data_IF_908781820607
#
_entry.id   IF_908781820607
#
_cell.length_a   1.000
_cell.length_b   1.000
_cell.length_c   1.000
_cell.angle_alpha   90.00
_cell.angle_beta   90.00
_cell.angle_gamma   90.00
#
_symmetry.space_group_name_H-M   'P 1'
#
loop_
_entity.id
_entity.type
_entity.pdbx_description
1 polymer ?
#
# COMPACT_ATOMS: atom_id res chain seq x y z
N UNK A 1 85.00 50.70 -17.55
CA UNK A 1 83.30 50.19 -18.99
C UNK A 1 82.91 48.96 -18.29
N UNK A 2 81.31 49.45 -17.19
CA UNK A 2 80.61 48.16 -16.68
C UNK A 2 79.68 48.27 -17.27
N UNK A 3 79.49 46.92 -17.55
CA UNK A 3 78.25 46.86 -18.08
C UNK A 3 77.25 45.87 -16.79
N UNK A 4 75.92 46.87 -16.47
CA UNK A 4 75.03 46.29 -15.71
C UNK A 4 74.33 45.12 -16.24
N UNK A 5 73.80 43.99 -16.13
CA UNK A 5 72.82 43.27 -16.39
C UNK A 5 71.59 43.09 -16.07
N UNK A 6 70.36 43.54 -16.45
CA UNK A 6 68.96 42.97 -15.82
C UNK A 6 68.69 41.82 -15.69
N UNK A 7 69.06 41.81 -14.11
CA UNK A 7 67.92 40.40 -13.29
C UNK A 7 66.60 40.71 -13.07
N UNK A 8 65.49 41.40 -13.87
CA UNK A 8 64.36 41.40 -13.28
C UNK A 8 63.42 41.26 -14.06
N UNK A 9 63.40 39.88 -14.95
CA UNK A 9 62.60 39.90 -16.06
C UNK A 9 61.92 38.21 -16.08
N UNK A 10 62.73 37.53 -14.98
CA UNK A 10 62.10 36.15 -14.89
C UNK A 10 61.20 35.18 -13.93
N UNK A 11 61.42 36.39 -12.73
CA UNK A 11 60.31 36.03 -11.59
C UNK A 11 59.30 36.31 -11.96
N UNK A 12 58.48 37.28 -12.40
CA UNK A 12 57.54 37.42 -12.92
C UNK A 12 56.75 36.53 -13.11
N UNK A 13 57.37 36.19 -14.78
CA UNK A 13 56.57 34.93 -15.83
C UNK A 13 56.67 33.50 -14.80
N UNK A 14 57.09 33.32 -14.00
CA UNK A 14 57.27 31.61 -13.39
C UNK A 14 55.88 32.02 -11.57
N UNK A 15 56.09 32.88 -11.48
CA UNK A 15 54.52 33.01 -10.44
C UNK A 15 53.47 32.94 -11.88
N UNK A 16 53.25 33.71 -12.66
CA UNK A 16 52.20 33.95 -13.74
C UNK A 16 51.74 32.62 -13.95
N UNK A 17 52.67 31.41 -14.25
CA UNK A 17 52.38 30.24 -14.75
C UNK A 17 52.01 28.89 -13.49
N UNK A 18 52.73 29.27 -12.27
CA UNK A 18 52.93 28.57 -11.04
C UNK A 18 51.05 28.55 -10.83
N UNK A 19 50.72 30.31 -10.68
CA UNK A 19 49.43 30.50 -10.37
C UNK A 19 48.33 29.96 -11.06
N UNK A 20 48.40 29.83 -12.42
CA UNK A 20 47.72 29.12 -13.33
C UNK A 20 47.64 27.88 -13.75
N UNK A 21 48.25 27.01 -13.12
CA UNK A 21 48.23 25.65 -12.69
C UNK A 21 47.39 25.52 -11.89
N UNK A 22 47.85 26.15 -10.68
CA UNK A 22 46.96 26.11 -9.73
C UNK A 22 45.54 26.20 -9.55
N UNK A 23 44.80 26.98 -10.28
CA UNK A 23 43.72 27.60 -10.61
C UNK A 23 42.91 26.55 -11.62
N UNK A 24 44.04 25.70 -12.12
CA UNK A 24 43.10 24.81 -13.10
C UNK A 24 43.27 23.43 -12.68
N UNK A 25 44.00 22.85 -12.07
CA UNK A 25 43.55 21.93 -10.50
C UNK A 25 42.82 21.76 -10.18
N UNK A 26 42.50 23.36 -9.30
CA UNK A 26 41.19 23.13 -8.29
C UNK A 26 39.99 23.26 -9.30
N UNK A 27 39.62 23.94 -10.45
CA UNK A 27 38.54 24.19 -11.31
C UNK A 27 38.56 22.20 -11.65
N UNK A 28 39.38 21.68 -11.75
CA UNK A 28 39.41 20.22 -12.24
C UNK A 28 38.47 19.21 -11.34
N UNK A 29 39.08 19.41 -10.41
CA UNK A 29 38.81 19.13 -8.45
C UNK A 29 37.62 19.12 -8.32
N UNK A 30 36.84 20.65 -8.44
CA UNK A 30 35.74 20.47 -7.75
C UNK A 30 34.65 20.62 -9.27
N UNK A 31 35.15 20.01 -10.36
CA UNK A 31 34.01 18.95 -11.35
C UNK A 31 34.47 18.22 -10.99
N UNK A 32 34.95 17.44 -10.52
CA UNK A 32 35.26 15.97 -10.09
C UNK A 32 33.97 15.65 -8.93
N UNK A 33 34.35 16.42 -8.32
CA UNK A 33 32.87 15.95 -7.03
C UNK A 33 31.20 16.06 -7.69
N UNK A 34 31.32 16.64 -8.80
CA UNK A 34 30.17 16.72 -9.37
C UNK A 34 29.69 16.16 -10.27
N UNK A 35 30.17 14.49 -10.54
CA UNK A 35 30.00 13.05 -11.35
C UNK A 35 29.97 12.05 -10.54
N UNK A 36 30.09 12.12 -9.48
CA UNK A 36 29.55 11.01 -8.56
C UNK A 36 28.21 10.46 -9.52
N UNK A 37 28.32 8.96 -10.37
CA UNK A 37 27.29 8.35 -10.45
C UNK A 37 26.93 8.30 -9.14
N UNK A 38 25.08 8.55 -8.89
CA UNK A 38 24.57 7.80 -8.44
C UNK A 38 24.53 6.59 -7.60
N UNK A 39 25.00 6.26 -6.68
CA UNK A 39 25.57 4.47 -6.39
C UNK A 39 24.20 3.85 -6.87
N UNK A 40 23.80 2.62 -7.79
CA UNK A 40 22.88 2.01 -8.25
C UNK A 40 21.95 2.00 -7.32
N UNK A 41 20.68 1.95 -6.92
CA UNK A 41 20.07 1.88 -6.02
C UNK A 41 18.96 0.81 -6.35
N UNK A 42 19.13 -0.07 -5.53
CA UNK A 42 18.07 -1.20 -5.84
C UNK A 42 16.79 -1.06 -4.99
N UNK A 43 15.49 -1.24 -5.79
CA UNK A 43 14.19 -1.37 -5.94
C UNK A 43 13.96 -2.28 -4.59
N UNK A 44 14.47 -2.94 -3.81
CA UNK A 44 13.64 -3.42 -2.66
C UNK A 44 13.35 -2.82 -1.43
N UNK A 45 14.41 -1.68 -0.87
CA UNK A 45 14.08 -1.24 -0.29
C UNK A 45 13.53 0.53 -0.12
N UNK A 46 12.98 0.53 -1.38
CA UNK A 46 12.16 1.80 -1.69
C UNK A 46 10.73 1.30 -1.14
N UNK A 47 10.18 2.54 -0.88
CA UNK A 47 8.57 2.66 -0.96
C UNK A 47 7.76 3.86 -1.17
N UNK A 48 6.93 3.77 -1.52
CA UNK A 48 5.61 5.22 -1.31
C UNK A 48 4.84 5.26 0.07
N UNK A 49 4.94 6.72 0.53
CA UNK A 49 4.46 7.94 1.07
C UNK A 49 2.72 8.52 0.32
N UNK A 50 2.16 8.14 0.75
CA UNK A 50 0.70 8.99 0.19
C UNK A 50 0.54 10.67 1.23
N UNK A 51 0.68 11.62 0.43
CA UNK A 51 0.57 13.10 0.80
C UNK A 51 -0.57 13.32 0.48
N UNK A 52 -1.94 13.02 1.22
CA UNK A 52 -2.94 12.76 0.25
C UNK A 52 -3.63 14.33 0.47
N UNK A 53 -3.12 15.20 1.09
CA UNK A 53 -3.46 17.21 0.91
C UNK A 53 -3.02 17.92 0.09
N UNK A 54 -2.14 17.19 -0.52
CA UNK A 54 -1.19 17.94 -1.68
C UNK A 54 -1.60 16.88 -2.90
N UNK A 55 -1.63 16.22 -2.96
CA UNK A 55 -1.88 15.18 -3.96
C UNK A 55 -0.68 14.81 -4.76
N UNK A 56 0.14 14.30 -3.96
CA UNK A 56 1.65 14.05 -4.14
C UNK A 56 1.82 12.67 -3.71
N UNK A 57 2.95 11.86 -3.59
CA UNK A 57 3.59 10.76 -2.91
C UNK A 57 4.92 11.00 -3.08
N UNK A 58 5.55 10.42 -1.52
CA UNK A 58 7.13 10.64 -1.34
C UNK A 58 7.49 8.95 -1.64
N UNK A 59 8.85 9.57 -2.24
CA UNK A 59 9.66 8.12 -2.99
C UNK A 59 10.55 7.89 -1.30
N UNK A 60 10.13 7.16 -1.11
CA UNK A 60 10.90 6.96 0.31
C UNK A 60 11.84 5.21 0.63
N UNK A 61 13.55 5.35 0.58
CA UNK A 61 14.18 4.48 1.18
C UNK A 61 14.19 3.86 2.57
N UNK A 62 13.62 3.08 2.73
CA UNK A 62 13.81 1.85 3.99
C UNK A 62 15.42 2.06 5.01
N UNK A 63 16.16 0.98 4.25
CA UNK A 63 17.12 1.15 4.55
C UNK A 63 18.64 2.51 4.84
N UNK A 64 17.87 3.32 4.23
CA UNK A 64 18.31 4.65 4.84
C UNK A 64 17.81 5.75 5.42
N UNK A 65 16.62 4.97 5.36
CA UNK A 65 15.01 6.03 6.65
C UNK A 65 15.40 7.21 6.28
N UNK A 66 15.30 7.21 4.80
CA UNK A 66 15.17 8.97 3.96
C UNK A 66 13.73 8.84 2.81
N UNK A 67 13.51 10.44 3.23
CA UNK A 67 12.24 10.70 2.05
C UNK A 67 13.32 10.91 0.73
N UNK A 68 13.37 10.27 -0.25
CA UNK A 68 14.05 10.70 -1.74
C UNK A 68 13.51 11.30 -2.92
N UNK A 69 12.70 12.45 -2.27
CA UNK A 69 11.86 13.12 -2.76
C UNK A 69 10.30 12.76 -3.44
N UNK A 70 9.58 13.88 -3.39
CA UNK A 70 8.07 13.96 -4.31
C UNK A 70 7.73 13.90 -5.41
N UNK A 71 6.70 12.94 -5.84
CA UNK A 71 6.01 13.18 -7.48
C UNK A 71 4.87 13.39 -7.40
N UNK A 72 4.78 14.84 -7.91
CA UNK A 72 3.01 15.44 -7.82
C UNK A 72 2.53 15.33 -9.26
N UNK A 73 1.37 16.03 -9.29
CA UNK A 73 -0.41 15.79 -10.37
C UNK A 73 -0.70 14.56 -10.60
N UNK A 74 -0.62 13.69 -9.10
CA UNK A 74 -1.44 12.59 -9.11
C UNK A 74 -3.03 12.90 -8.78
N UNK A 75 -3.68 14.04 -8.50
CA UNK A 75 -4.64 14.32 -8.88
C UNK A 75 -5.39 14.08 -7.32
N UNK A 76 -6.19 13.72 -6.73
CA UNK A 76 -7.32 13.48 -5.70
C UNK A 76 -6.57 12.58 -4.89
N UNK A 77 -5.89 12.78 -3.82
CA UNK A 77 -5.38 11.58 -2.94
C UNK A 77 -5.79 11.46 -1.92
N UNK A 78 -6.70 11.98 -1.49
CA UNK A 78 -7.64 12.08 -0.26
C UNK A 78 -8.35 10.61 -0.04
N UNK A 79 -8.48 9.69 -0.59
CA UNK A 79 -8.24 7.82 -0.60
C UNK A 79 -7.67 8.00 -1.68
N UNK A 80 -6.37 6.80 -1.60
CA UNK A 80 -5.55 6.21 -2.54
C UNK A 80 -5.18 4.90 -1.76
N UNK A 81 -4.84 4.42 -3.23
CA UNK A 81 -4.02 3.11 -3.08
C UNK A 81 -2.77 2.88 -3.61
N UNK A 82 -2.19 1.97 -3.77
CA UNK A 82 -0.87 1.67 -4.17
C UNK A 82 -0.41 0.14 -4.41
N UNK A 83 -0.26 -0.73 -6.20
CA UNK A 83 0.29 -1.32 -6.31
C UNK A 83 1.76 -1.14 -6.83
N UNK A 84 2.54 -2.57 -6.74
CA UNK A 84 3.71 -2.40 -7.47
C UNK A 84 3.90 -3.22 -8.85
N UNK A 85 4.59 -2.66 -9.86
CA UNK A 85 5.08 -3.64 -10.85
C UNK A 85 5.95 -4.54 -10.28
N UNK A 86 6.01 -5.68 -10.94
CA UNK A 86 6.58 -7.26 -10.36
C UNK A 86 8.16 -7.18 -10.22
N UNK A 87 8.83 -5.97 -11.35
CA UNK A 87 10.46 -5.72 -11.26
C UNK A 87 10.25 -4.67 -10.13
N UNK A 88 9.08 -4.34 -9.23
CA UNK A 88 9.48 -3.16 -7.99
C UNK A 88 10.06 -1.72 -8.82
N UNK A 89 10.42 -1.60 -10.52
CA UNK A 89 10.66 -0.30 -10.74
C UNK A 89 9.42 0.52 -10.76
N UNK A 90 7.99 -0.18 -11.02
CA UNK A 90 7.05 1.50 -10.91
C UNK A 90 5.66 0.70 -10.06
N UNK A 91 5.39 2.10 -9.07
CA UNK A 91 4.20 1.84 -8.62
C UNK A 91 2.95 2.69 -9.38
N UNK A 92 1.57 1.93 -9.52
CA UNK A 92 0.46 2.08 -9.45
C UNK A 92 -0.89 2.90 -8.80
N UNK A 93 -0.40 4.19 -9.12
CA UNK A 93 -1.70 5.00 -7.80
C UNK A 93 -2.76 5.25 -8.32
N UNK A 94 -3.71 4.61 -7.56
CA UNK A 94 -5.02 4.56 -7.94
C UNK A 94 -5.77 6.18 -6.87
N UNK A 95 -6.62 6.73 -7.81
CA UNK A 95 -6.26 8.52 -7.07
C UNK A 95 -8.31 8.11 -7.07
N UNK A 96 -8.87 8.59 -5.85
CA UNK A 96 -9.96 8.99 -5.68
C UNK A 96 -10.97 9.96 -6.50
N UNK A 97 -10.40 10.67 -7.46
CA UNK A 97 -11.19 11.16 -8.41
C UNK A 97 -11.14 10.62 -10.16
N UNK A 98 -10.34 9.13 -10.03
CA UNK A 98 -10.77 8.05 -10.95
C UNK A 98 -9.75 8.24 -11.52
N UNK A 99 -8.46 8.85 -11.27
CA UNK A 99 -7.24 8.44 -11.96
C UNK A 99 -6.10 7.22 -12.00
N UNK A 100 -5.43 7.06 -12.56
CA UNK A 100 -4.67 5.88 -12.66
C UNK A 100 -3.39 6.38 -12.69
N UNK A 101 -2.36 6.52 -11.88
CA UNK A 101 -1.34 6.69 -12.15
C UNK A 101 -0.18 6.08 -12.33
N UNK A 102 1.01 6.23 -12.88
CA UNK A 102 2.19 4.94 -12.87
C UNK A 102 3.50 5.79 -12.69
N UNK A 103 3.88 5.78 -11.99
CA UNK A 103 4.95 6.43 -10.87
C UNK A 103 6.56 5.57 -11.10
N UNK A 104 7.73 6.17 -11.65
CA UNK A 104 9.09 5.37 -12.06
C UNK A 104 9.69 5.88 -10.30
N UNK A 105 9.67 5.06 -9.18
CA UNK A 105 10.61 5.05 -8.32
C UNK A 105 12.29 5.31 -8.76
N UNK A 106 12.62 4.91 -9.34
CA UNK A 106 13.69 5.34 -9.71
C UNK A 106 14.36 6.83 -10.17
N UNK A 107 13.79 6.99 -10.77
CA UNK A 107 13.85 8.40 -11.49
C UNK A 107 12.93 9.51 -10.45
N UNK A 108 11.99 9.07 -9.95
CA UNK A 108 10.50 9.66 -8.67
C UNK A 108 10.11 10.94 -10.06
N UNK A 109 9.52 9.95 -10.84
CA UNK A 109 8.85 11.03 -11.94
C UNK A 109 7.74 10.17 -12.22
N UNK A 110 6.54 11.24 -12.53
CA UNK A 110 5.12 10.51 -12.94
C UNK A 110 5.49 10.31 -14.35
N UNK A 111 5.06 9.35 -15.29
CA UNK A 111 4.97 8.51 -16.39
C UNK A 111 4.14 8.56 -17.29
N UNK A 112 2.90 8.13 -16.44
CA UNK A 112 1.51 8.14 -17.44
C UNK A 112 0.61 8.54 -16.45
N UNK A 113 -0.38 8.97 -16.73
CA UNK A 113 -1.90 8.98 -15.66
C UNK A 113 -2.97 9.25 -16.79
N UNK A 114 -3.59 8.30 -16.33
CA UNK A 114 -4.88 8.15 -17.16
C UNK A 114 -6.13 8.68 -16.24
N UNK A 115 -7.08 9.51 -16.61
CA UNK A 115 -8.86 9.62 -15.86
C UNK A 115 -9.74 8.00 -16.29
N UNK A 116 -9.41 7.43 -16.28
CA UNK A 116 -10.36 6.11 -16.04
C UNK A 116 -11.78 6.00 -15.42
N UNK A 117 -12.15 6.67 -14.21
CA UNK A 117 -13.29 6.89 -13.77
C UNK A 117 -13.85 7.92 -12.62
N UNK A 118 -14.98 8.19 -12.52
CA UNK A 118 -14.95 9.10 -12.08
C UNK A 118 -15.06 8.96 -10.74
N UNK A 119 -14.78 7.93 -9.91
CA UNK A 119 -14.46 7.64 -8.09
C UNK A 119 -13.70 6.09 -8.46
N UNK A 120 -12.80 6.08 -7.94
CA UNK A 120 -12.27 4.94 -7.94
C UNK A 120 -10.63 4.82 -6.87
N UNK A 121 -10.89 4.03 -5.84
CA UNK A 121 -9.39 3.73 -4.42
C UNK A 121 -8.68 2.54 -4.62
N UNK A 122 -8.84 1.87 -5.44
CA UNK A 122 -7.72 0.58 -5.24
C UNK A 122 -7.99 0.08 -6.89
N UNK A 123 -7.14 -0.93 -6.59
CA UNK A 123 -6.84 -2.05 -7.61
C UNK A 123 -6.12 -3.03 -7.36
N UNK A 124 -5.81 -3.89 -8.54
CA UNK A 124 -4.55 -5.07 -8.10
C UNK A 124 -3.50 -5.12 -9.14
N UNK A 125 -2.66 -6.02 -9.32
CA UNK A 125 -1.63 -6.28 -10.21
C UNK A 125 -1.86 -7.35 -10.54
N UNK A 126 -1.70 -7.89 -11.94
CA UNK A 126 -1.92 -9.43 -12.45
C UNK A 126 -0.59 -10.13 -11.75
N UNK A 127 -0.55 -11.87 -11.77
CA UNK A 127 0.25 -12.29 -11.05
C UNK A 127 1.43 -12.19 -12.28
N UNK A 128 1.06 -12.17 -13.24
CA UNK A 128 2.62 -11.98 -14.35
C UNK A 128 3.06 -10.62 -14.89
N UNK A 129 2.07 -9.61 -14.20
CA UNK A 129 2.62 -7.85 -14.13
C UNK A 129 2.48 -7.26 -14.96
N UNK A 130 1.69 -8.54 -15.94
CA UNK A 130 1.34 -7.30 -17.34
C UNK A 130 -0.14 -6.55 -17.09
N UNK A 131 -0.76 -6.98 -16.72
CA UNK A 131 -2.40 -5.63 -16.03
C UNK A 131 -2.21 -5.44 -14.76
N UNK A 132 -2.67 -4.02 -14.85
CA UNK A 132 -3.33 -3.02 -14.05
C UNK A 132 -4.52 -2.95 -14.03
N UNK A 133 -5.54 -3.54 -13.07
CA UNK A 133 -6.90 -3.63 -13.00
C UNK A 133 -7.07 -2.38 -11.62
N UNK A 134 -7.96 -1.96 -12.53
CA UNK A 134 -8.88 -0.63 -10.97
C UNK A 134 -9.99 -0.64 -10.90
N UNK A 135 -11.04 -0.78 -9.87
CA UNK A 135 -11.88 -0.95 -9.10
C UNK A 135 -12.75 0.24 -9.03
N UNK A 136 -13.71 0.71 -9.80
CA UNK A 136 -14.62 1.82 -9.24
C UNK A 136 -15.94 1.64 -9.18
N UNK A 137 -16.07 3.19 -8.04
CA UNK A 137 -17.30 3.43 -7.48
C UNK A 137 -18.67 3.99 -8.45
N UNK A 138 -17.79 4.76 -9.45
CA UNK A 138 -18.64 5.26 -10.39
C UNK A 138 -17.65 5.42 -11.91
N UNK A 139 -18.66 4.65 -12.50
CA UNK A 139 -19.94 4.24 -13.14
C UNK A 139 -20.27 2.85 -12.32
N UNK A 140 -19.18 2.43 -11.84
CA UNK A 140 -18.79 0.67 -11.31
C UNK A 140 -18.15 0.28 -12.22
N UNK A 141 -18.05 -1.22 -11.63
CA UNK A 141 -17.11 -2.17 -12.36
C UNK A 141 -16.05 -2.30 -12.51
N UNK A 142 -14.82 -2.49 -13.29
CA UNK A 142 -13.58 -3.20 -13.46
C UNK A 142 -12.65 -2.32 -14.90
N UNK A 143 -11.91 -1.78 -14.76
CA UNK A 143 -11.05 -1.86 -16.01
C UNK A 143 -9.56 -2.44 -15.73
N UNK A 144 -8.94 -3.10 -17.10
CA UNK A 144 -8.12 -3.62 -16.98
C UNK A 144 -7.09 -2.91 -18.38
N UNK A 145 -6.00 -2.75 -17.44
CA UNK A 145 -4.93 -1.34 -18.27
C UNK A 145 -3.29 -2.61 -18.31
N UNK A 146 -2.98 -2.10 -19.40
CA UNK A 146 -1.92 -2.72 -19.90
C UNK A 146 -0.58 -1.89 -19.08
N UNK A 147 0.02 -2.72 -18.16
CA UNK A 147 0.67 -2.29 -17.19
C UNK A 147 2.15 -1.20 -18.02
N UNK A 148 2.68 -1.95 -19.11
CA UNK A 148 3.60 -0.74 -19.36
C UNK A 148 3.10 0.40 -20.00
N UNK A 149 1.92 0.70 -21.09
CA UNK A 149 1.29 1.61 -21.88
C UNK A 149 0.54 2.41 -20.89
N UNK A 150 -0.55 1.46 -20.00
CA UNK A 150 -1.60 2.12 -19.62
C UNK A 150 -2.73 2.20 -20.30
N UNK A 151 -2.77 1.49 -21.61
CA UNK A 151 -3.65 1.19 -22.96
C UNK A 151 -4.95 0.60 -22.21
N UNK A 152 -6.13 1.05 -22.22
CA UNK A 152 -6.93 0.18 -22.17
C UNK A 152 -7.61 -1.09 -22.78
N UNK A 153 -7.42 -2.41 -22.20
CA UNK A 153 -7.38 -3.45 -22.64
C UNK A 153 -8.94 -4.26 -22.50
N UNK A 154 -9.64 -4.15 -21.34
CA UNK A 154 -10.95 -4.66 -21.06
C UNK A 154 -11.21 -3.65 -19.99
N UNK A 155 -12.89 -3.59 -20.07
CA UNK A 155 -13.74 -2.92 -19.22
C UNK A 155 -14.94 -3.88 -19.19
N UNK A 156 -15.23 -4.66 -18.09
CA UNK A 156 -15.88 -5.32 -17.02
C UNK A 156 -16.80 -4.18 -16.63
N UNK A 157 -17.80 -3.60 -16.96
CA UNK A 157 -19.06 -3.05 -16.31
C UNK A 157 -19.72 -3.08 -14.92
N UNK A 158 -19.78 -4.64 -14.27
CA UNK A 158 -20.29 -5.13 -13.09
C UNK A 158 -22.15 -4.72 -12.93
N UNK A 159 -22.31 -4.81 -14.63
CA UNK A 159 -23.79 -5.17 -14.70
C UNK A 159 -24.28 -6.14 -13.94
N UNK A 160 -25.29 -5.82 -13.00
CA UNK A 160 -25.80 -7.06 -12.22
C UNK A 160 -27.22 -6.95 -12.66
N UNK A 161 -28.06 -5.97 -13.05
CA UNK A 161 -29.51 -6.40 -13.79
C UNK A 161 -29.43 -5.22 -14.54
N UNK A 162 -29.96 -5.30 -15.63
CA UNK A 162 -30.15 -4.40 -17.09
C UNK A 162 -30.81 -3.25 -16.28
N UNK A 163 -29.49 -2.09 -16.98
CA UNK A 163 -29.03 -1.32 -17.31
C UNK A 163 -28.78 -0.54 -15.23
N UNK A 164 -28.62 -1.28 -14.13
CA UNK A 164 -28.23 -1.29 -13.36
C UNK A 164 -26.62 -1.84 -12.90
N UNK A 165 -25.59 -1.07 -12.92
CA UNK A 165 -23.84 -0.87 -12.40
C UNK A 165 -23.91 -1.49 -10.99
N UNK A 166 -23.27 -1.74 -10.84
CA UNK A 166 -22.60 -1.73 -9.20
C UNK A 166 -21.21 -1.51 -8.85
N UNK A 167 -21.21 -0.76 -7.77
CA UNK A 167 -19.75 -0.44 -7.44
C UNK A 167 -19.05 -1.70 -7.11
N UNK A 168 -17.77 -1.64 -7.42
CA UNK A 168 -16.84 -2.67 -7.16
C UNK A 168 -15.84 -2.24 -6.22
N UNK A 169 -15.56 -2.93 -5.00
CA UNK A 169 -14.36 -3.17 -4.08
C UNK A 169 -14.29 -4.31 -3.34
N UNK A 170 -13.16 -4.35 -3.15
CA UNK A 170 -12.88 -5.73 -2.56
C UNK A 170 -11.73 -6.70 -3.35
N UNK A 171 -11.05 -6.13 -4.57
CA UNK A 171 -10.28 -6.40 -5.47
C UNK A 171 -8.87 -6.80 -5.92
N UNK A 172 -8.80 -8.01 -5.53
CA UNK A 172 -7.51 -8.92 -5.42
C UNK A 172 -7.38 -9.68 -6.75
N UNK A 173 -6.04 -9.67 -7.53
CA UNK A 173 -5.64 -10.95 -7.82
C UNK A 173 -5.48 -11.96 -6.93
N UNK A 174 -5.74 -13.13 -8.16
CA UNK A 174 -5.65 -14.93 -7.46
C UNK A 174 -4.66 -15.62 -8.20
N UNK A 175 -4.62 -16.57 -7.70
CA UNK A 175 -3.74 -17.76 -8.79
C UNK A 175 -4.98 -18.33 -9.53
N UNK A 176 -4.34 -18.46 -10.86
CA UNK A 176 -4.54 -19.22 -11.88
C UNK A 176 -4.18 -20.75 -12.41
N UNK A 177 -4.52 -22.04 -12.84
CA UNK A 177 -4.68 -22.98 -13.46
C UNK A 177 -4.55 -23.16 -14.87
N UNK A 178 -5.11 -21.89 -15.33
CA UNK A 178 -5.28 -21.87 -16.91
C UNK A 178 -4.42 -20.97 -17.40
N UNK A 179 -4.59 -20.68 -18.73
CA UNK A 179 -3.59 -19.79 -19.32
C UNK A 179 -4.69 -18.34 -19.08
N UNK A 180 -4.09 -17.15 -18.91
CA UNK A 180 -5.19 -15.70 -18.28
C UNK A 180 -4.52 -15.48 -17.16
N UNK A 181 -5.12 -14.08 -16.79
CA UNK A 181 -4.82 -13.72 -15.26
C UNK A 181 -6.28 -13.37 -14.54
N UNK A 182 -6.39 -14.05 -12.85
CA UNK A 182 -7.40 -14.36 -12.11
C UNK A 182 -7.29 -12.77 -11.09
N UNK A 183 -8.77 -11.98 -11.46
CA UNK A 183 -9.56 -11.38 -10.72
C UNK A 183 -10.84 -11.98 -9.63
N UNK A 184 -10.91 -11.46 -8.54
CA UNK A 184 -11.90 -11.61 -7.73
C UNK A 184 -12.48 -10.23 -6.90
N UNK A 185 -13.29 -9.90 -7.06
CA UNK A 185 -14.13 -8.28 -6.53
C UNK A 185 -15.38 -8.49 -6.31
N UNK A 186 -15.90 -8.03 -5.27
CA UNK A 186 -16.98 -7.99 -4.40
C UNK A 186 -18.02 -6.91 -5.24
N UNK A 187 -19.38 -7.15 -5.74
CA UNK A 187 -20.30 -6.52 -5.94
C UNK A 187 -20.88 -5.75 -5.07
N UNK A 188 -21.16 -4.45 -4.60
CA UNK A 188 -21.42 -3.51 -3.33
C UNK A 188 -23.22 -4.06 -3.40
N UNK A 189 -23.68 -3.75 -4.44
CA UNK A 189 -24.95 -3.63 -4.80
C UNK A 189 -25.88 -4.52 -5.42
N UNK A 190 -25.01 -5.55 -5.90
CA UNK A 190 -25.46 -7.09 -6.23
C UNK A 190 -25.62 -7.90 -5.33
N UNK A 191 -25.10 -8.10 -3.93
CA UNK A 191 -24.66 -8.99 -3.32
C UNK A 191 -24.20 -10.34 -3.66
N UNK A 192 -22.87 -10.03 -4.73
CA UNK A 192 -22.47 -10.89 -5.70
C UNK A 192 -20.83 -10.80 -5.21
N UNK A 193 -20.50 -12.23 -5.41
CA UNK A 193 -18.29 -11.80 -5.76
C UNK A 193 -18.44 -12.34 -7.66
N UNK A 194 -17.49 -11.66 -8.20
CA UNK A 194 -16.94 -12.31 -9.61
C UNK A 194 -15.81 -12.31 -9.27
N UNK A 195 -15.73 -13.73 -10.33
CA UNK A 195 -14.57 -14.16 -10.54
C UNK A 195 -14.01 -13.75 -12.11
N UNK A 196 -13.34 -12.83 -12.21
CA UNK A 196 -12.56 -12.69 -13.91
C UNK A 196 -11.16 -12.96 -14.67
N UNK A 197 -11.63 -13.92 -15.35
CA UNK A 197 -9.78 -14.39 -16.15
C UNK A 197 -9.96 -13.72 -16.88
N UNK A 198 -8.88 -12.86 -17.29
CA UNK A 198 -8.24 -11.94 -18.15
C UNK A 198 -7.40 -13.27 -19.40
N UNK A 199 -7.77 -13.37 -20.52
CA UNK A 199 -6.56 -13.47 -21.73
C UNK A 199 -6.55 -12.88 -22.70
N UNK A 200 -5.17 -12.62 -23.47
CA UNK A 200 -4.74 -11.61 -24.23
C UNK A 200 -5.59 -12.29 -25.42
N UNK A 201 -6.18 -10.90 -25.99
CA UNK A 201 -7.10 -11.14 -27.06
C UNK A 201 -8.62 -11.67 -27.07
N UNK A 202 -8.90 -12.16 -26.10
CA UNK A 202 -10.23 -12.56 -25.75
C UNK A 202 -10.87 -11.83 -24.37
N UNK A 203 -12.26 -11.66 -24.34
CA UNK A 203 -13.15 -11.08 -24.06
C UNK A 203 -13.36 -11.72 -22.32
N UNK A 204 -13.28 -10.85 -21.10
CA UNK A 204 -13.29 -11.67 -20.07
C UNK A 204 -14.02 -12.80 -19.86
N UNK A 205 -13.09 -13.56 -19.09
CA UNK A 205 -14.75 -14.70 -18.31
C UNK A 205 -14.97 -14.59 -17.11
N UNK A 206 -16.01 -14.05 -17.13
CA UNK A 206 -16.69 -14.07 -16.05
C UNK A 206 -17.81 -15.23 -15.30
N UNK A 207 -17.13 -15.63 -13.92
CA UNK A 207 -18.28 -16.66 -13.09
C UNK A 207 -18.63 -15.49 -11.87
N UNK A 208 -20.00 -15.61 -11.86
CA UNK A 208 -20.44 -14.57 -10.79
C UNK A 208 -21.00 -15.92 -9.32
N UNK A 209 -20.65 -15.29 -8.24
CA UNK A 209 -21.28 -15.98 -7.07
C UNK A 209 -22.17 -14.77 -6.39
N UNK A 210 -23.39 -15.10 -6.47
CA UNK A 210 -24.62 -14.61 -6.24
C UNK A 210 -25.37 -15.20 -4.53
N UNK A 211 -25.95 -14.32 -3.85
CA UNK A 211 -26.24 -14.22 -2.59
C UNK A 211 -24.96 -14.46 -1.53
N UNK A 212 -24.16 -13.86 -1.77
CA UNK A 212 -22.61 -13.96 -0.62
C UNK A 212 -23.47 -13.48 0.66
N UNK A 213 -24.16 -12.41 0.91
CA UNK A 213 -24.18 -12.16 2.19
C UNK A 213 -24.75 -10.50 1.75
N UNK A 214 -25.08 -9.40 2.50
CA UNK A 214 -25.59 -7.87 2.14
C UNK A 214 -24.47 -7.13 2.07
N UNK A 215 -24.35 -6.43 0.69
CA UNK A 215 -23.78 -5.48 1.02
C UNK A 215 -22.45 -5.74 1.03
N UNK A 216 -21.98 -6.63 0.11
CA UNK A 216 -20.14 -7.02 0.82
C UNK A 216 -19.35 -5.91 0.41
N UNK A 217 -18.66 -5.51 1.16
CA UNK A 217 -17.85 -4.40 1.27
C UNK A 217 -16.32 -5.04 1.53
N UNK A 218 -15.40 -4.22 0.68
CA UNK A 218 -13.68 -4.75 1.03
C UNK A 218 -14.11 -6.41 0.51
N UNK A 219 -12.37 -6.80 0.13
CA UNK A 219 -12.46 -8.36 0.35
C UNK A 219 -10.67 -8.23 0.38
N UNK A 220 -10.29 -9.27 0.54
CA UNK A 220 -9.23 -9.81 1.44
C UNK A 220 -9.41 -11.33 0.73
N UNK A 221 -7.53 -11.84 0.12
CA UNK A 221 -7.34 -13.12 -0.18
C UNK A 221 -6.17 -13.60 0.60
N UNK A 222 -6.53 -15.04 1.12
CA UNK A 222 -5.69 -15.72 1.94
C UNK A 222 -3.83 -15.49 1.38
N UNK A 223 -3.12 -15.92 1.95
CA UNK A 223 -1.59 -15.48 1.02
C UNK A 223 -1.12 -16.56 0.32
N UNK A 224 -1.85 -18.31 0.68
CA UNK A 224 -1.93 -19.09 -0.50
C UNK A 224 -3.08 -19.12 -1.34
N UNK A 225 -3.87 -17.63 -1.85
CA UNK A 225 -4.79 -17.19 -3.11
C UNK A 225 -5.89 -18.46 -3.03
N UNK A 226 -6.27 -19.24 -1.91
CA UNK A 226 -7.15 -20.27 -1.46
C UNK A 226 -8.68 -19.40 -1.53
N UNK A 227 -8.34 -18.85 -0.01
CA UNK A 227 -9.54 -18.60 0.09
C UNK A 227 -9.80 -16.69 0.04
N UNK A 228 -11.15 -16.24 -0.27
CA UNK A 228 -11.14 -15.05 -0.95
C UNK A 228 -12.41 -14.82 0.10
N UNK A 229 -12.39 -13.82 1.40
CA UNK A 229 -13.10 -13.22 2.30
C UNK A 229 -13.39 -11.84 1.76
N UNK A 230 -15.09 -11.47 1.99
CA UNK A 230 -15.73 -10.29 1.96
C UNK A 230 -16.08 -9.92 3.07
N UNK A 231 -16.16 -8.84 3.37
CA UNK A 231 -17.00 -7.85 4.81
C UNK A 231 -18.41 -8.07 4.15
N UNK A 232 -19.17 -7.55 4.84
CA UNK A 232 -20.93 -7.78 4.90
C UNK A 232 -20.68 -6.13 5.40
N UNK A 233 -21.29 -5.12 4.61
CA UNK A 233 -21.10 -3.66 5.19
C UNK A 233 -23.14 -3.85 5.81
N UNK A 234 -23.58 -4.78 5.29
CA UNK A 234 -25.50 -4.85 5.24
C UNK A 234 -25.84 -5.38 6.47
N UNK A 235 -24.84 -6.52 6.82
CA UNK A 235 -25.35 -7.50 7.40
C UNK A 235 -23.83 -8.16 8.54
N UNK A 236 -24.45 -8.64 9.86
CA UNK A 236 -23.06 -9.40 10.86
C UNK A 236 -22.26 -10.63 9.91
N UNK A 237 -21.58 -10.38 10.01
CA UNK A 237 -20.40 -12.07 9.47
C UNK A 237 -19.81 -11.32 8.34
N UNK A 238 -19.30 -12.48 7.75
CA UNK A 238 -18.12 -12.21 6.54
C UNK A 238 -18.15 -13.30 5.88
N UNK A 239 -18.71 -13.55 4.10
CA UNK A 239 -18.75 -14.54 3.39
C UNK A 239 -16.94 -14.83 3.27
N UNK A 240 -17.01 -16.11 3.43
CA UNK A 240 -15.70 -16.92 2.84
C UNK A 240 -16.16 -17.94 1.49
N UNK A 241 -15.17 -17.45 0.76
CA UNK A 241 -15.31 -18.65 -0.92
C UNK A 241 -13.91 -18.80 -1.15
N UNK A 242 -14.20 -20.76 -0.97
CA UNK A 242 -12.73 -21.75 -1.67
C UNK A 242 -13.09 -21.40 -3.06
N UNK A 243 -11.63 -20.66 -3.55
CA UNK A 243 -11.43 -20.56 -5.08
C UNK A 243 -11.02 -21.82 -5.43
N UNK A 244 -10.30 -22.99 -4.71
CA UNK A 244 -9.88 -23.38 -5.11
C UNK A 244 -10.69 -24.97 -5.63
N UNK A 245 -12.19 -24.82 -4.80
CA UNK A 245 -12.87 -25.59 -5.36
C UNK A 245 -13.29 -25.63 -6.58
N UNK A 246 -14.43 -26.56 -7.24
CA UNK A 246 -14.57 -26.76 -8.52
C UNK A 246 -15.12 -26.33 -8.90
N UNK A 247 -16.25 -25.67 -7.96
CA UNK A 247 -17.70 -24.63 -8.10
C UNK A 247 -17.79 -24.11 -6.58
N UNK A 248 -17.25 -22.81 -6.62
CA UNK A 248 -16.59 -21.64 -5.58
C UNK A 248 -18.15 -21.46 -4.99
N UNK A 249 -18.68 -21.47 -3.76
CA UNK A 249 -19.69 -21.07 -3.23
C UNK A 249 -19.20 -20.09 -2.25
N UNK A 250 -19.86 -19.00 -2.05
CA UNK A 250 -20.13 -18.52 -0.31
C UNK A 250 -20.81 -19.36 0.90
N UNK A 251 -19.71 -19.12 1.80
CA UNK A 251 -19.98 -19.59 3.36
C UNK A 251 -20.37 -18.62 4.21
N UNK A 252 -21.53 -17.93 5.02
CA UNK A 252 -21.24 -17.13 6.27
C UNK A 252 -19.79 -17.71 7.47
N UNK A 253 -18.95 -16.92 7.44
CA UNK A 253 -18.36 -16.93 8.90
C UNK A 253 -18.39 -16.07 9.88
N UNK A 254 -18.22 -16.34 10.92
CA UNK A 254 -17.93 -15.33 12.06
C UNK A 254 -19.34 -14.15 12.34
N UNK A 255 -20.42 -14.55 12.43
CA UNK A 255 -21.81 -14.43 12.54
C UNK A 255 -21.68 -13.45 13.49
N UNK A 256 -21.52 -13.24 14.56
CA UNK A 256 -21.37 -12.23 15.07
C UNK A 256 -20.24 -11.24 15.31
N UNK A 257 -19.76 -11.17 13.93
CA UNK A 257 -18.47 -10.23 14.01
C UNK A 257 -19.40 -9.10 13.03
N UNK A 258 -19.66 -7.58 13.39
CA UNK A 258 -19.97 -6.73 12.95
C UNK A 258 -19.96 -5.50 13.75
N UNK A 259 -21.25 -4.40 13.70
CA UNK A 259 -20.84 -2.70 14.00
C UNK A 259 -20.47 -2.86 15.81
N UNK A 260 -21.07 -4.12 16.25
CA UNK A 260 -20.77 -3.73 17.72
C UNK A 260 -22.37 -3.26 18.02
N UNK A 261 -22.43 -2.44 19.23
CA UNK A 261 -23.84 -1.56 19.64
C UNK A 261 -23.14 -0.47 19.77
N UNK A 262 -21.85 -0.20 19.87
CA UNK A 262 -21.98 1.41 20.05
C UNK A 262 -21.93 2.02 18.90
N UNK A 263 -22.53 3.63 19.10
CA UNK A 263 -22.48 4.39 17.61
C UNK A 263 -20.61 4.37 17.18
N UNK A 264 -20.54 4.23 16.23
CA UNK A 264 -19.21 4.42 15.25
C UNK A 264 -18.82 5.81 15.22
N UNK A 265 -18.33 6.63 15.15
CA UNK A 265 -17.99 8.05 14.66
C UNK A 265 -17.63 7.77 13.33
N UNK A 266 -17.20 6.43 12.61
CA UNK A 266 -17.20 6.30 11.25
C UNK A 266 -17.63 4.95 11.07
N UNK A 267 -18.77 5.23 10.41
CA UNK A 267 -19.50 3.78 9.75
C UNK A 267 -18.88 3.08 8.90
N UNK A 268 -18.03 2.52 9.20
CA UNK A 268 -17.27 1.86 8.17
C UNK A 268 -16.45 0.30 9.08
N UNK A 269 -17.41 -0.58 8.43
CA UNK A 269 -17.34 -2.17 8.81
C UNK A 269 -15.31 -2.64 8.81
N UNK A 270 -14.64 -3.01 9.40
CA UNK A 270 -13.54 -3.37 9.58
C UNK A 270 -12.72 -3.32 8.11
N UNK A 271 -11.63 -2.57 7.57
CA UNK A 271 -11.31 -2.61 6.80
C UNK A 271 -10.72 -4.03 6.12
N UNK A 272 -10.84 -4.82 5.21
CA UNK A 272 -10.62 -6.27 5.60
C UNK A 272 -8.82 -6.23 5.17
N UNK A 273 -8.38 -5.48 4.43
CA UNK A 273 -6.86 -4.93 4.48
C UNK A 273 -6.33 -4.72 5.32
N UNK A 274 -7.00 -4.48 6.58
CA UNK A 274 -6.77 -3.64 8.07
C UNK A 274 -6.36 -4.98 8.86
N UNK A 275 -6.77 -6.51 8.16
CA UNK A 275 -6.18 -7.66 9.00
C UNK A 275 -4.94 -7.91 9.10
N UNK A 276 -4.49 -9.06 9.98
CA UNK A 276 -3.51 -9.56 10.02
C UNK A 276 -3.28 -10.71 9.94
N UNK A 277 -2.43 -11.91 9.47
CA UNK A 277 -2.29 -13.06 9.60
C UNK A 277 -1.17 -13.47 10.39
N UNK A 278 -1.18 -14.16 11.41
CA UNK A 278 0.57 -15.04 11.59
C UNK A 278 0.52 -15.93 12.22
N UNK A 279 1.05 -16.60 11.60
CA UNK A 279 1.26 -18.34 11.58
C UNK A 279 -0.37 -18.71 11.08
N UNK A 280 -0.75 -19.92 11.78
CA UNK A 280 -2.17 -20.34 11.42
C UNK A 280 -3.47 -19.31 12.29
N UNK A 281 -3.06 -17.90 12.67
CA UNK A 281 -4.10 -17.41 13.31
C UNK A 281 -4.09 -15.66 12.55
N UNK A 282 -5.23 -15.40 12.35
CA UNK A 282 -5.69 -13.79 11.69
C UNK A 282 -6.44 -13.30 12.98
N UNK A 283 -5.95 -12.05 12.48
CA UNK A 283 -6.44 -10.76 14.11
C UNK A 283 -6.86 -9.67 13.36
N UNK A 284 -8.47 -9.57 13.69
CA UNK A 284 -9.44 -8.85 13.45
C UNK A 284 -9.32 -7.92 14.08
N UNK A 285 -9.64 -6.70 13.39
CA UNK A 285 -10.23 -5.63 14.44
C UNK A 285 -11.85 -5.27 14.72
N UNK A 286 -12.55 -5.72 15.95
CA UNK A 286 -13.59 -5.60 16.39
C UNK A 286 -14.56 -4.29 17.07
N UNK A 287 -14.12 -3.20 15.50
CA UNK A 287 -14.49 -2.11 15.64
C UNK A 287 -15.72 -2.23 16.24
N UNK A 288 -16.14 -1.23 17.94
CA UNK A 288 -17.73 -0.92 18.55
C UNK A 288 -17.15 -1.95 19.85
N UNK A 289 -16.32 -3.16 19.37
CA UNK A 289 -16.31 -3.93 20.82
C UNK A 289 -14.90 -3.59 21.39
N UNK A 290 -14.09 -2.77 21.42
CA UNK A 290 -12.75 -2.20 21.60
C UNK A 290 -11.80 -3.58 21.62
N UNK A 291 -12.02 -5.01 20.67
CA UNK A 291 -11.66 -5.54 21.12
C UNK A 291 -10.72 -5.91 19.42
N UNK A 292 -9.92 -6.92 19.59
CA UNK A 292 -9.30 -8.01 18.25
C UNK A 292 -9.50 -9.03 18.79
N UNK A 293 -9.88 -9.91 17.14
CA UNK A 293 -10.66 -11.44 17.46
C UNK A 293 -9.72 -11.69 16.85
N UNK A 294 -9.20 -12.95 17.80
CA UNK A 294 -7.84 -14.14 17.47
C UNK A 294 -9.40 -15.31 16.46
N UNK A 295 -8.81 -15.51 15.29
CA UNK A 295 -9.55 -16.34 14.33
C UNK A 295 -8.53 -17.34 13.90
N UNK A 296 -8.64 -18.91 14.05
CA UNK A 296 -7.60 -20.08 13.48
C UNK A 296 -8.29 -20.20 11.87
N UNK A 297 -7.26 -19.72 10.89
CA UNK A 297 -7.32 -19.89 9.77
C UNK A 297 -7.61 -20.78 9.23
N UNK A 298 -7.76 -22.26 9.38
CA UNK A 298 -8.13 -23.38 8.69
C UNK A 298 -9.52 -23.54 8.95
N UNK A 299 -10.26 -23.41 10.15
CA UNK A 299 -11.24 -23.46 11.27
C UNK A 299 -12.20 -22.76 10.60
N UNK A 300 -11.43 -21.06 10.46
CA UNK A 300 -12.45 -20.22 10.60
C UNK A 300 -13.46 -19.66 11.58
N UNK A 301 -12.89 -19.75 13.01
CA UNK A 301 -13.59 -19.67 14.39
C UNK A 301 -12.84 -19.33 15.14
N UNK A 302 -13.63 -17.97 15.60
CA UNK A 302 -12.47 -17.35 16.86
C UNK A 302 -12.41 -18.42 17.81
N UNK A 303 -11.26 -18.04 18.29
CA UNK A 303 -10.19 -18.66 19.43
C UNK A 303 -9.92 -17.98 20.73
N UNK A 304 -10.09 -16.66 20.47
CA UNK A 304 -9.51 -15.30 21.41
C UNK A 304 -10.24 -14.41 21.27
N UNK A 305 -10.44 -13.37 22.58
CA UNK A 305 -10.76 -11.69 22.34
C UNK A 305 -9.78 -11.03 23.27
N UNK A 306 -8.69 -9.97 22.31
CA UNK A 306 -7.78 -9.34 22.88
C UNK A 306 -8.45 -7.47 23.17
N UNK A 307 -8.64 -7.91 24.82
CA UNK A 307 -9.12 -5.72 24.68
C UNK A 307 -7.98 -5.33 24.20
N UNK A 308 -8.43 -4.13 23.38
CA UNK A 308 -7.57 -2.91 23.52
C UNK A 308 -8.16 -1.71 23.81
N UNK A 309 -7.11 -0.76 23.84
CA UNK A 309 -7.82 0.49 24.33
C UNK A 309 -9.21 1.34 23.74
N UNK A 310 -9.18 0.79 22.67
CA UNK A 310 -10.36 1.88 21.74
C UNK A 310 -11.13 1.02 20.57
N UNK A 311 -11.53 1.91 19.56
CA UNK A 311 -12.17 1.08 18.58
C UNK A 311 -11.04 0.83 17.45
N UNK A 312 -10.41 -0.42 17.06
CA UNK A 312 -9.56 -0.72 16.33
C UNK A 312 -9.57 -0.51 15.12
N UNK A 313 -8.76 -0.25 14.43
CA UNK A 313 -9.41 0.41 12.64
C UNK A 313 -8.64 -0.95 11.78
N UNK A 314 -6.94 -0.76 12.12
CA UNK A 314 -6.47 -1.71 11.24
C UNK A 314 -5.22 -2.27 12.29
N UNK A 315 -5.31 -3.38 11.96
CA UNK A 315 -3.69 -4.36 12.77
C UNK A 315 -3.34 -4.98 11.74
N UNK A 316 -1.98 -4.88 12.20
CA UNK A 316 -0.93 -5.48 11.30
C UNK A 316 0.47 -5.83 12.41
N UNK A 317 0.39 -7.18 11.25
CA UNK A 317 1.80 -8.43 11.61
C UNK A 317 3.20 -8.12 11.63
N UNK A 318 3.86 -8.32 12.52
CA UNK A 318 4.83 -8.48 12.31
C UNK A 318 5.58 -9.43 11.11
N UNK A 319 6.20 -9.22 10.63
CA UNK A 319 6.69 -10.69 9.56
C UNK A 319 6.94 -11.88 10.23
N UNK A 320 7.84 -11.43 11.49
CA UNK A 320 8.21 -12.55 12.37
C UNK A 320 6.35 -13.66 13.05
N UNK A 321 5.70 -13.05 13.10
CA UNK A 321 4.36 -13.08 13.33
C UNK A 321 4.41 -12.99 15.29
N UNK A 322 5.63 -12.52 15.91
CA UNK A 322 5.46 -12.40 16.95
C UNK A 322 4.59 -11.54 17.79
N UNK A 323 4.38 -10.37 17.11
CA UNK A 323 3.28 -8.94 17.23
C UNK A 323 2.51 -8.72 16.70
N UNK A 324 1.50 -8.63 17.06
CA UNK A 324 0.21 -7.57 16.66
C UNK A 324 0.19 -6.01 16.37
N UNK A 325 -0.13 -5.20 15.84
CA UNK A 325 0.15 -3.75 16.22
C UNK A 325 -0.95 -2.97 15.58
N UNK A 326 -2.07 -2.49 16.59
CA UNK A 326 -3.25 -1.97 16.65
C UNK A 326 -3.20 -0.71 16.59
N UNK A 327 -3.89 0.38 15.06
CA UNK A 327 -3.95 1.73 15.73
C UNK A 327 -5.63 1.82 15.76
N UNK A 328 -5.87 3.37 16.37
CA UNK A 328 -7.43 3.63 16.35
C UNK A 328 -8.66 4.39 16.25
N UNK A 329 -9.52 4.68 16.32
CA UNK A 329 -10.45 5.61 15.75
C UNK A 329 -10.42 6.85 16.48
N UNK A 330 -11.33 8.17 16.85
CA UNK A 330 -11.25 8.66 17.44
C UNK A 330 -12.09 8.17 18.65
N UNK A 331 -11.93 8.67 19.44
CA UNK A 331 -10.66 9.59 20.30
C UNK A 331 -8.97 9.34 20.13
N UNK A 332 -9.13 7.91 20.48
CA UNK A 332 -7.82 7.27 20.62
C UNK A 332 -7.09 7.16 19.31
N UNK A 333 -6.97 8.12 18.21
CA UNK A 333 -6.54 8.26 17.22
C UNK A 333 -4.86 8.52 17.11
N UNK A 334 -4.19 8.86 18.18
CA UNK A 334 -3.22 9.21 18.26
C UNK A 334 -2.08 8.26 19.03
N UNK A 335 -2.54 6.96 19.45
CA UNK A 335 -2.20 5.76 20.05
C UNK A 335 -2.26 4.34 18.75
N UNK A 336 -1.19 3.81 19.22
CA UNK A 336 -0.87 2.69 18.68
C UNK A 336 -0.53 1.82 20.30
N UNK A 337 -1.25 0.37 19.46
CA UNK A 337 -0.93 -0.77 20.81
C UNK A 337 -0.28 -2.01 20.12
N UNK A 338 0.39 -2.31 21.05
CA UNK A 338 1.53 -3.42 20.60
C UNK A 338 0.67 -4.61 21.34
N UNK A 339 0.39 -6.44 20.49
CA UNK A 339 -0.07 -7.18 21.57
C UNK A 339 1.13 -8.36 20.95
N UNK A 340 1.41 -9.11 21.91
CA UNK A 340 2.70 -10.22 21.72
C UNK A 340 1.22 -11.33 21.52
N UNK A 341 1.63 -11.98 20.69
CA UNK A 341 1.10 -13.19 19.71
C UNK A 341 1.08 -14.53 20.56
N UNK A 342 1.96 -14.30 21.25
CA UNK A 342 2.35 -15.41 22.32
C UNK A 342 1.62 -15.83 23.44
N UNK A 343 0.96 -14.48 24.42
CA UNK A 343 0.86 -14.15 25.35
C UNK A 343 -0.64 -13.89 25.00
N UNK A 344 -1.32 -13.14 23.75
CA UNK A 344 -2.34 -12.46 23.37
C UNK A 344 -2.48 -11.31 24.70
N UNK A 345 -1.70 -10.41 25.08
CA UNK A 345 -1.58 -9.01 25.92
C UNK A 345 -1.58 -8.36 25.17
N UNK A 346 -1.63 -6.84 25.61
CA UNK A 346 -1.06 -6.10 25.22
C UNK A 346 0.06 -5.65 25.93
N UNK A 347 1.26 -5.41 25.13
CA UNK A 347 2.77 -5.68 25.99
C UNK A 347 3.51 -3.72 25.59
N UNK A 348 2.70 -2.97 25.20
CA UNK A 348 3.12 -1.77 24.66
C UNK A 348 1.91 -0.50 23.55
N UNK A 349 1.81 0.52 24.82
CA UNK A 349 1.21 1.56 23.80
C UNK A 349 1.77 2.57 23.60
N UNK A 350 1.80 3.39 22.69
CA UNK A 350 2.51 4.28 21.91
C UNK A 350 2.11 5.65 21.25
N UNK A 351 2.55 6.42 21.49
CA UNK A 351 2.10 7.96 20.31
C UNK A 351 2.50 8.52 19.88
N UNK A 352 3.17 7.65 18.55
CA UNK A 352 3.92 7.89 17.27
C UNK A 352 3.22 9.47 16.55
N UNK A 353 2.15 10.46 16.89
CA UNK A 353 1.74 11.21 16.63
C UNK A 353 0.70 11.36 15.98
N UNK A 354 -0.06 12.85 16.05
CA UNK A 354 -1.68 12.75 16.17
C UNK A 354 -2.40 11.86 14.76
N UNK A 355 -3.18 11.32 14.60
CA UNK A 355 -4.29 10.64 13.86
C UNK A 355 -3.18 9.70 13.07
N UNK A 356 -2.87 8.36 13.64
CA UNK A 356 -2.11 7.53 13.15
C UNK A 356 -3.22 7.02 11.83
N UNK A 357 -3.32 6.96 10.66
CA UNK A 357 -4.00 6.54 9.39
C UNK A 357 -3.26 5.02 9.19
N UNK A 358 -1.69 4.64 9.06
CA UNK A 358 -1.77 3.76 8.21
C UNK A 358 -0.06 3.09 9.11
N UNK A 359 -0.02 2.02 8.85
CA UNK A 359 1.75 1.07 9.43
C UNK A 359 2.01 0.52 8.20
N UNK A 360 3.06 0.10 8.21
CA UNK A 360 3.86 -0.80 7.58
C UNK A 360 4.94 -1.45 7.86
N UNK A 361 5.40 -2.37 8.16
CA UNK A 361 6.54 -2.90 8.43
C UNK A 361 7.63 -3.59 7.35
N UNK A 362 8.80 -3.02 7.60
CA UNK A 362 9.76 -3.79 6.06
C UNK A 362 9.65 -5.42 6.60
N UNK A 363 9.97 -6.08 5.66
CA UNK A 363 9.81 -7.48 5.29
C UNK A 363 11.17 -7.95 6.38
N UNK A 364 11.82 -7.39 6.33
CA UNK A 364 12.99 -7.61 7.49
C UNK A 364 12.70 -7.80 9.12
N UNK A 365 11.47 -7.27 9.51
CA UNK A 365 10.26 -6.85 10.54
C UNK A 365 11.65 -6.28 11.80
N UNK A 366 12.26 -5.36 10.82
CA UNK A 366 13.19 -4.36 11.96
C UNK A 366 12.80 -3.04 11.90
N UNK A 367 11.74 -2.75 11.40
CA UNK A 367 11.57 -1.42 11.37
C UNK A 367 9.43 -1.48 11.21
N UNK A 368 8.96 -0.50 11.76
CA UNK A 368 7.85 -0.16 11.50
C UNK A 368 7.38 1.49 11.28
N UNK A 369 7.18 1.42 9.69
CA UNK A 369 6.86 3.16 10.09
C UNK A 369 5.39 3.31 9.42
N UNK A 370 4.79 4.91 10.57
CA UNK A 370 3.65 4.68 10.82
C UNK A 370 3.30 6.14 10.68
N UNK A 371 2.54 6.48 9.54
CA UNK A 371 1.99 7.74 9.07
C UNK A 371 0.79 8.35 10.32
N UNK A 372 1.28 9.48 10.55
CA UNK A 372 0.35 10.40 11.34
C UNK A 372 0.08 11.44 10.78
N UNK A 373 -1.11 11.40 10.48
CA UNK A 373 -1.55 12.52 9.35
C UNK A 373 -1.73 14.56 9.99
N UNK A 374 -2.31 14.37 10.98
CA UNK A 374 -2.12 15.47 11.49
C UNK A 374 -1.01 16.25 12.44
N UNK A 375 -0.39 15.28 12.85
CA UNK A 375 1.64 15.32 12.84
C UNK A 375 2.33 15.79 11.82
N UNK A 376 1.73 15.56 10.52
CA UNK A 376 2.70 15.61 9.53
C UNK A 376 3.78 15.04 8.92
N UNK A 377 3.77 14.21 10.03
CA UNK A 377 4.93 13.26 10.14
C UNK A 377 4.36 11.75 9.98
N UNK A 378 5.83 11.23 9.32
CA UNK A 378 6.09 9.38 9.39
C UNK A 378 7.31 8.84 10.46
N UNK A 379 6.83 8.20 11.72
CA UNK A 379 7.43 7.87 12.38
C UNK A 379 8.14 6.40 11.95
N UNK A 380 9.28 5.85 12.56
CA UNK A 380 10.06 4.77 11.64
C UNK A 380 10.46 4.15 13.45
N UNK A 381 9.95 3.29 13.68
CA UNK A 381 10.04 2.59 14.93
C UNK A 381 10.53 1.55 14.96
N UNK A 382 11.58 1.15 15.76
CA UNK A 382 12.10 -0.49 16.08
C UNK A 382 11.14 -0.72 16.83
N UNK A 383 10.55 -2.02 16.15
CA UNK A 383 9.73 -2.83 17.26
C UNK A 383 9.92 -3.52 17.91
N UNK A 384 11.41 -4.06 18.50
CA UNK A 384 11.91 -5.22 19.55
C UNK A 384 12.30 -4.32 20.73
N UNK A 385 12.46 -2.78 20.56
CA UNK A 385 12.78 -1.67 21.49
C UNK A 385 11.92 -0.68 21.96
N UNK A 386 10.90 -0.92 20.73
CA UNK A 386 9.91 0.34 20.44
C UNK A 386 10.29 1.98 20.31
N UNK A 387 12.04 1.86 20.38
CA UNK A 387 12.73 3.10 19.87
C UNK A 387 12.11 3.49 19.04
N UNK A 388 12.46 4.98 18.63
CA UNK A 388 11.95 5.93 17.49
C UNK A 388 13.43 6.08 16.91
N UNK A 389 13.62 5.16 15.31
CA UNK A 389 14.70 5.27 14.62
C UNK A 389 14.90 6.45 14.05
N UNK A 390 13.89 7.16 13.66
CA UNK A 390 13.66 8.38 12.54
C UNK A 390 12.15 9.06 12.46
N UNK A 391 12.33 10.41 12.03
CA UNK A 391 11.14 11.06 11.90
C UNK A 391 11.29 11.88 11.05
N UNK A 392 10.40 11.44 9.82
CA UNK A 392 9.76 11.88 8.53
C UNK A 392 9.04 12.93 8.29
N UNK A 393 9.51 14.54 8.12
CA UNK A 393 8.36 15.41 7.88
C UNK A 393 7.86 14.98 6.53
N UNK A 394 6.31 14.84 6.57
CA UNK A 394 4.88 14.84 5.08
C UNK A 394 3.98 15.77 5.45
N UNK A 395 3.52 15.81 4.06
CA UNK A 395 2.34 16.72 4.27
C UNK A 395 0.71 15.48 4.75
N UNK A 396 0.61 16.04 5.26
CA UNK A 396 -0.59 14.80 5.96
C UNK A 396 -0.57 13.56 5.17
N UNK A 397 0.72 12.97 6.13
CA UNK A 397 0.56 11.33 5.52
C UNK A 397 -0.15 10.27 5.83
N UNK A 398 -0.48 9.44 4.69
CA UNK A 398 -1.79 8.56 4.88
C UNK A 398 -1.02 6.83 4.54
N UNK A 399 -1.42 6.41 3.30
CA UNK A 399 -0.97 5.07 3.36
C UNK A 399 0.67 5.06 2.87
N UNK A 400 1.01 3.95 3.65
CA UNK A 400 2.57 3.69 3.12
C UNK A 400 2.22 2.11 2.65
N UNK A 401 3.26 2.05 1.78
CA UNK A 401 3.56 1.27 0.78
C UNK A 401 4.96 0.60 0.37
N UNK A 402 5.49 -0.47 0.89
CA UNK A 402 6.67 -0.92 0.41
C UNK A 402 6.64 -1.74 -0.63
N UNK A 403 7.96 -1.79 -1.74
CA UNK A 403 7.82 -2.61 -2.86
C UNK A 403 7.89 -3.85 -2.96
N UNK A 404 8.16 -4.49 -1.67
CA UNK A 404 8.35 -6.48 -1.21
C UNK A 404 7.04 -6.63 -1.45
N UNK A 405 5.77 -5.75 -1.62
CA UNK A 405 4.15 -6.19 -1.42
C UNK A 405 3.95 -6.42 -2.92
N UNK A 406 4.82 -6.50 -3.81
CA UNK A 406 5.16 -6.81 -5.71
C UNK A 406 5.14 -8.61 -5.86
N UNK A 407 5.53 -8.53 -4.92
CA UNK A 407 5.90 -10.51 -4.43
C UNK A 407 4.66 -11.26 -3.50
N UNK A 408 3.78 -10.64 -3.40
CA UNK A 408 2.72 -10.73 -2.59
C UNK A 408 1.47 -11.34 -3.42
N UNK A 409 0.37 -12.02 -3.11
CA UNK A 409 -0.94 -12.00 -3.42
C UNK A 409 -1.91 -11.13 -2.66
N UNK A 410 -3.21 -10.04 -3.40
CA UNK A 410 -4.06 -9.76 -3.06
C UNK A 410 -3.28 -8.92 -2.02
N UNK A 411 -2.21 -8.16 -1.78
CA UNK A 411 -2.02 -7.41 -1.03
C UNK A 411 -1.20 -5.96 -1.92
#
# INVERSE_FOLDING_TARGET
MTARINHRSTLSQRLSRALRYTLFTTVLALQACALQPSAPMGTGDLGLVIERASGKVAVVNTSRLQNLGEVSGLGDLSHASVVFSRDQQYAYVFGRDGGLSKVNLLTRKLEARVMQAGNSIGGAMSQDGRYVVAQNYTPGGVKVFDAHTLSLVADIPAEYAPGKLSRVVGLVDAPTTGQGQRFVFSLFDADEVWIADIATGQAPRIQKIQHIGHEPYDGLITPDGRYYIAGLFGEDGLALIDLWAPQPKARKILSGYGRGQEPLPVYKMPHLRGWAVAGRQAYLPAIGRHEVLVVDTETWQETARIPVLGQPVFVMARPDGRQVWVNFAVPDYSRVQVIDTTTRQVVRTLEPGKAVLHMEFTPRADQIWISSRDANLVSVIDPSNFETLQTLPMDAPSGIFFTHRAGRIGF
#
